data_IF_631811026424
#
_entry.id   IF_631811026424
#
_cell.length_a   1.000
_cell.length_b   1.000
_cell.length_c   1.000
_cell.angle_alpha   90.00
_cell.angle_beta   90.00
_cell.angle_gamma   90.00
#
_symmetry.space_group_name_H-M   'P 1'
#
loop_
_entity.id
_entity.type
_entity.pdbx_description
1 polymer ?
#
# COMPACT_ATOMS: atom_id res chain seq x y z
N UNK A 1 19.01 -25.04 -5.39
CA UNK A 1 18.72 -24.55 -6.99
C UNK A 1 19.77 -24.49 -7.59
N UNK A 2 20.14 -24.80 -8.40
CA UNK A 2 21.14 -24.41 -9.69
C UNK A 2 21.12 -23.17 -10.11
N UNK A 3 21.95 -22.07 -10.05
CA UNK A 3 22.12 -20.90 -10.35
C UNK A 3 21.21 -20.50 -11.68
N UNK A 4 21.55 -21.65 -12.40
CA UNK A 4 21.03 -21.26 -14.13
C UNK A 4 19.23 -21.51 -14.00
N UNK A 5 18.97 -22.37 -13.42
CA UNK A 5 17.55 -22.23 -13.21
C UNK A 5 16.96 -21.20 -12.62
N UNK A 6 17.00 -20.45 -11.65
CA UNK A 6 16.57 -19.13 -11.06
C UNK A 6 16.49 -18.23 -11.91
N UNK A 7 17.97 -18.15 -12.94
CA UNK A 7 18.29 -17.01 -14.07
C UNK A 7 16.73 -17.22 -14.98
N UNK A 8 16.52 -18.04 -15.40
CA UNK A 8 15.36 -18.65 -16.05
C UNK A 8 14.13 -18.75 -15.33
N UNK A 9 13.84 -18.71 -13.98
CA UNK A 9 12.70 -18.44 -13.66
C UNK A 9 12.44 -16.84 -13.42
N UNK A 10 13.33 -16.43 -13.62
CA UNK A 10 13.43 -14.97 -13.06
C UNK A 10 13.07 -14.24 -14.45
N UNK A 11 13.76 -14.91 -16.05
CA UNK A 11 13.71 -14.50 -17.05
C UNK A 11 12.16 -14.58 -17.62
N UNK A 12 11.83 -15.91 -17.25
CA UNK A 12 10.49 -16.30 -17.56
C UNK A 12 9.44 -15.67 -16.99
N UNK A 13 9.67 -15.16 -15.83
CA UNK A 13 8.79 -13.94 -15.15
C UNK A 13 8.47 -12.86 -15.17
N UNK A 14 9.39 -12.27 -17.08
CA UNK A 14 9.06 -10.79 -16.87
C UNK A 14 8.29 -10.51 -17.29
N UNK A 15 7.06 -11.55 -18.38
CA UNK A 15 6.02 -11.18 -18.88
C UNK A 15 5.25 -11.03 -17.49
N UNK A 16 4.94 -12.15 -16.96
CA UNK A 16 3.90 -12.17 -15.30
C UNK A 16 4.55 -11.14 -14.68
N UNK A 17 5.43 -10.29 -14.61
CA UNK A 17 5.73 -9.02 -13.50
C UNK A 17 5.24 -7.65 -14.85
N UNK A 18 5.17 -7.65 -15.65
CA UNK A 18 4.58 -6.55 -16.47
C UNK A 18 3.18 -6.96 -16.41
N UNK A 19 2.77 -8.03 -16.36
CA UNK A 19 1.00 -8.43 -16.34
C UNK A 19 0.61 -7.44 -14.59
N UNK A 20 0.86 -7.97 -14.11
CA UNK A 20 0.74 -7.71 -12.22
C UNK A 20 1.33 -6.33 -12.29
N UNK A 21 2.16 -5.73 -12.97
CA UNK A 21 2.10 -3.98 -12.78
C UNK A 21 0.65 -3.40 -13.32
N UNK A 22 0.50 -3.98 -14.58
CA UNK A 22 -0.39 -3.48 -15.45
C UNK A 22 -1.81 -3.50 -14.47
N UNK A 23 -2.37 -4.90 -13.47
CA UNK A 23 -3.16 -4.49 -12.92
C UNK A 23 -3.01 -3.85 -11.67
N UNK A 24 -1.41 -3.89 -11.12
CA UNK A 24 -1.80 -3.06 -9.85
C UNK A 24 -1.92 -1.48 -10.39
N UNK A 25 -1.19 -1.03 -11.35
CA UNK A 25 -1.45 0.15 -11.83
C UNK A 25 -3.21 0.65 -12.16
N UNK A 26 -3.80 -0.73 -12.69
CA UNK A 26 -5.56 -0.51 -13.04
C UNK A 26 -6.25 -0.44 -11.63
N UNK A 27 -6.01 -1.63 -10.71
CA UNK A 27 -6.66 -1.06 -9.54
C UNK A 27 -6.24 0.16 -8.80
N UNK A 28 -5.22 0.48 -8.66
CA UNK A 28 -4.92 1.89 -8.00
C UNK A 28 -5.40 2.99 -8.58
N UNK A 29 -5.50 3.22 -10.16
CA UNK A 29 -6.36 3.96 -10.96
C UNK A 29 -7.71 3.73 -10.79
N UNK A 30 -8.28 2.73 -10.24
CA UNK A 30 -9.83 2.48 -9.88
C UNK A 30 -10.08 3.25 -8.70
N UNK A 31 -9.57 2.97 -7.63
CA UNK A 31 -9.55 3.35 -6.32
C UNK A 31 -9.19 4.81 -6.24
N UNK A 32 -8.48 5.64 -6.84
CA UNK A 32 -8.32 7.05 -7.30
C UNK A 32 -9.70 7.15 -7.72
N UNK A 33 -10.02 7.08 -8.96
CA UNK A 33 -11.23 7.41 -9.85
C UNK A 33 -12.52 7.46 -8.58
N UNK A 34 -12.85 6.22 -7.85
CA UNK A 34 -13.91 6.14 -6.91
C UNK A 34 -13.82 7.82 -5.58
N UNK A 35 -12.60 8.45 -5.40
CA UNK A 35 -12.41 9.33 -4.66
C UNK A 35 -12.11 10.34 -5.09
N UNK A 36 -12.37 10.60 -6.57
CA UNK A 36 -12.06 11.61 -7.48
C UNK A 36 -13.15 12.73 -7.55
N UNK A 37 -14.40 12.66 -7.20
CA UNK A 37 -15.39 13.39 -6.21
C UNK A 37 -15.77 13.93 -5.09
N UNK A 38 -14.28 13.45 -4.25
CA UNK A 38 -14.57 13.22 -3.00
C UNK A 38 -13.32 14.70 -2.86
N UNK A 39 -13.51 15.69 -1.60
CA UNK A 39 -12.81 16.54 -1.10
C UNK A 39 -11.65 15.74 -0.51
N UNK A 40 -10.63 16.40 0.20
CA UNK A 40 -9.82 16.04 1.59
C UNK A 40 -10.77 15.96 2.66
N UNK A 41 -11.24 16.68 2.73
CA UNK A 41 -12.04 17.12 4.26
C UNK A 41 -13.03 16.22 3.68
N UNK A 42 -14.12 15.61 2.26
CA UNK A 42 -14.72 14.23 2.37
C UNK A 42 -14.29 12.97 3.38
N UNK A 43 -12.90 12.68 2.67
CA UNK A 43 -12.40 11.49 2.77
C UNK A 43 -11.72 11.60 4.30
N UNK A 44 -11.47 12.30 5.14
CA UNK A 44 -11.69 12.51 6.24
C UNK A 44 -12.53 12.24 7.72
N UNK A 45 -13.94 11.89 6.68
CA UNK A 45 -15.14 11.50 7.51
C UNK A 45 -15.14 10.37 8.39
N UNK A 46 -15.18 10.02 8.72
CA UNK A 46 -14.97 8.47 10.34
C UNK A 46 -16.32 8.41 10.29
N UNK A 47 -17.54 7.74 10.08
CA UNK A 47 -18.59 8.07 9.94
C UNK A 47 -19.24 6.99 11.59
N UNK A 48 -18.44 6.36 12.07
CA UNK A 48 -18.51 5.67 13.28
C UNK A 48 -17.35 4.79 13.28
N UNK A 49 -17.22 4.70 15.09
CA UNK A 49 -15.93 4.10 15.30
C UNK A 49 -14.81 2.96 14.64
N UNK A 50 -15.73 1.93 14.16
CA UNK A 50 -15.38 0.43 13.41
C UNK A 50 -15.19 1.01 12.10
N UNK A 51 -15.41 2.35 11.24
CA UNK A 51 -14.77 2.20 9.84
C UNK A 51 -13.80 3.03 9.90
N UNK A 52 -12.80 3.11 8.97
CA UNK A 52 -12.12 3.82 8.95
C UNK A 52 -12.43 4.82 7.34
N UNK A 53 -11.68 5.97 7.70
CA UNK A 53 -12.23 6.94 6.38
C UNK A 53 -11.61 6.54 5.22
N UNK A 54 -11.91 7.24 3.96
CA UNK A 54 -11.54 6.86 2.81
C UNK A 54 -9.90 7.48 2.86
N UNK A 55 -9.52 8.50 3.37
CA UNK A 55 -8.38 8.70 3.42
C UNK A 55 -7.37 7.91 4.06
N UNK A 56 -7.42 6.92 4.58
CA UNK A 56 -6.77 6.27 5.23
C UNK A 56 -6.61 4.87 4.76
N UNK A 57 -7.83 4.56 3.98
CA UNK A 57 -7.72 3.60 2.97
C UNK A 57 -6.64 3.31 1.90
N UNK A 58 -6.79 5.02 1.24
CA UNK A 58 -5.47 4.81 0.40
C UNK A 58 -4.22 5.13 0.75
N UNK A 59 -3.94 5.90 1.77
CA UNK A 59 -2.77 5.49 2.82
C UNK A 59 -2.44 4.57 3.17
N UNK A 60 -3.35 3.59 3.44
CA UNK A 60 -3.04 2.45 3.96
C UNK A 60 -2.43 1.37 2.91
N UNK A 61 -3.31 0.98 1.62
CA UNK A 61 -2.42 0.76 0.16
C UNK A 61 -1.04 1.28 0.38
N UNK A 62 -1.05 2.35 0.22
CA UNK A 62 0.42 3.37 -0.34
C UNK A 62 1.30 2.52 0.90
N UNK A 63 0.99 2.62 2.58
CA UNK A 63 2.15 2.05 3.13
C UNK A 63 2.52 0.88 2.78
N UNK A 64 1.36 -0.08 2.82
CA UNK A 64 1.50 -1.32 2.56
C UNK A 64 2.48 -1.42 1.63
N UNK A 65 2.30 -1.44 0.02
CA UNK A 65 3.20 -1.64 -0.61
C UNK A 65 4.70 -1.01 -0.44
N UNK A 66 4.61 0.67 0.26
CA UNK A 66 6.06 0.78 0.68
C UNK A 66 7.05 -0.22 1.78
N UNK A 67 6.22 -0.50 2.63
CA UNK A 67 6.75 -1.07 3.57
C UNK A 67 6.96 -2.67 3.02
N UNK A 68 5.79 -3.36 2.86
CA UNK A 68 6.48 -4.88 2.30
C UNK A 68 6.92 -5.20 1.20
N UNK A 69 7.57 -4.42 -0.01
CA UNK A 69 7.76 -4.83 -1.40
C UNK A 69 8.40 -3.46 -1.60
N UNK A 70 8.44 -1.96 -1.65
CA UNK A 70 9.35 -1.24 -2.23
C UNK A 70 10.38 -0.93 -1.24
N UNK A 71 10.40 -1.02 0.48
CA UNK A 71 11.51 -0.84 0.90
C UNK A 71 12.04 -2.29 0.98
N UNK A 72 11.85 -3.13 1.07
CA UNK A 72 12.63 -4.50 1.01
C UNK A 72 13.54 -4.75 -0.31
N UNK A 73 12.68 -4.61 -1.42
CA UNK A 73 13.75 -4.61 -2.47
C UNK A 73 14.41 -3.86 -2.78
N UNK A 74 13.77 -2.25 -2.84
CA UNK A 74 14.94 -1.21 -3.12
C UNK A 74 15.87 -0.77 -1.80
N UNK A 75 16.73 -1.31 -1.59
CA UNK A 75 17.58 -0.46 -0.55
C UNK A 75 17.53 1.20 -0.20
N UNK A 76 17.37 1.65 -1.57
CA UNK A 76 17.84 2.90 -1.70
C UNK A 76 16.41 4.17 -1.45
N UNK A 77 15.09 3.21 -1.63
CA UNK A 77 13.91 3.59 -1.54
C UNK A 77 13.56 4.44 -0.58
N UNK A 78 12.93 5.84 -0.24
CA UNK A 78 12.82 6.30 0.89
C UNK A 78 11.50 6.57 0.84
N UNK A 79 10.74 6.38 2.16
CA UNK A 79 9.26 6.39 2.27
C UNK A 79 8.90 7.42 2.26
N UNK A 80 7.32 7.57 1.88
CA UNK A 80 6.86 9.13 1.42
C UNK A 80 6.82 10.11 2.83
N UNK A 81 6.34 9.32 3.77
CA UNK A 81 6.29 10.04 5.70
C UNK A 81 6.45 9.08 6.58
N UNK A 82 7.68 8.88 7.69
CA UNK A 82 7.62 7.76 8.34
C UNK A 82 6.88 7.77 9.14
N UNK A 83 6.04 8.39 9.52
CA UNK A 83 4.23 8.66 10.39
C UNK A 83 3.45 7.89 9.55
N UNK A 84 3.67 7.51 8.56
CA UNK A 84 2.73 6.62 7.99
C UNK A 84 2.43 5.17 8.12
N UNK A 85 3.60 4.39 9.10
CA UNK A 85 4.23 3.34 9.60
C UNK A 85 2.82 2.58 11.00
N UNK A 86 2.87 4.00 11.46
CA UNK A 86 1.66 4.58 12.94
C UNK A 86 0.55 4.67 12.11
N UNK A 87 0.34 5.68 11.57
CA UNK A 87 -0.93 6.22 11.00
C UNK A 87 -1.86 4.98 10.46
N UNK A 88 -1.15 4.46 9.77
CA UNK A 88 -1.81 3.61 8.54
C UNK A 88 -1.99 2.11 8.56
N UNK A 89 -1.09 1.81 9.48
CA UNK A 89 -0.72 0.05 9.91
C UNK A 89 -2.57 -0.25 10.67
N UNK A 90 -2.63 -1.54 10.36
CA UNK A 90 -3.80 -2.12 10.96
C UNK A 90 -3.71 -3.58 11.36
N UNK A 91 -3.39 -4.38 10.99
CA UNK A 91 -3.04 -5.56 11.98
C UNK A 91 -1.14 -6.00 12.12
N UNK A 92 -0.36 -5.38 11.78
CA UNK A 92 0.63 -5.86 11.55
C UNK A 92 1.85 -5.35 12.92
N UNK A 93 1.19 -6.09 13.67
CA UNK A 93 2.34 -5.89 15.38
C UNK A 93 3.46 -6.04 14.98
N UNK A 94 4.38 -6.52 14.15
CA UNK A 94 5.49 -7.11 13.99
C UNK A 94 6.26 -5.72 13.46
N UNK A 95 5.82 -5.05 12.87
CA UNK A 95 6.04 -3.32 12.64
C UNK A 95 5.80 -2.26 13.21
N UNK A 96 5.37 -2.66 14.26
CA UNK A 96 5.53 -1.67 15.17
C UNK A 96 4.14 -1.23 16.15
N UNK A 97 3.77 -0.28 16.74
CA UNK A 97 2.65 0.96 17.52
C UNK A 97 1.80 1.37 15.89
N UNK A 98 0.17 1.41 16.34
CA UNK A 98 -0.55 1.89 15.12
C UNK A 98 -1.37 2.48 15.72
N UNK A 99 -1.88 3.42 14.85
CA UNK A 99 -2.91 4.70 15.41
C UNK A 99 -4.61 3.67 15.60
N UNK A 100 -5.32 4.10 16.86
CA UNK A 100 -6.42 3.16 17.19
C UNK A 100 -7.44 4.00 15.99
N UNK A 101 -7.90 2.71 15.48
CA UNK A 101 -9.30 2.95 14.74
C UNK A 101 -10.43 3.67 14.91
N UNK A 102 -10.88 4.09 16.38
CA UNK A 102 -11.91 4.71 16.69
C UNK A 102 -11.03 6.51 16.35
N UNK A 103 -10.10 6.74 15.87
CA UNK A 103 -9.41 8.07 15.89
C UNK A 103 -8.93 8.51 14.69
N UNK A 104 -9.09 7.85 13.62
CA UNK A 104 -8.67 7.74 12.14
C UNK A 104 -9.70 8.72 11.49
N UNK A 105 -10.28 9.77 11.92
CA UNK A 105 -11.15 10.86 11.20
C UNK A 105 -10.34 11.93 11.31
#
# INVERSE_FOLDING_TARGET
MPVSEIAEQLTASAAERDVALERFEAVRRESEALTANLTPEDQSIQSMPDVSPTKWHLAHTTWFFETFILARLDPNYRVFDPAFAYLFNSYYEAVGPRHPRPARG
#
